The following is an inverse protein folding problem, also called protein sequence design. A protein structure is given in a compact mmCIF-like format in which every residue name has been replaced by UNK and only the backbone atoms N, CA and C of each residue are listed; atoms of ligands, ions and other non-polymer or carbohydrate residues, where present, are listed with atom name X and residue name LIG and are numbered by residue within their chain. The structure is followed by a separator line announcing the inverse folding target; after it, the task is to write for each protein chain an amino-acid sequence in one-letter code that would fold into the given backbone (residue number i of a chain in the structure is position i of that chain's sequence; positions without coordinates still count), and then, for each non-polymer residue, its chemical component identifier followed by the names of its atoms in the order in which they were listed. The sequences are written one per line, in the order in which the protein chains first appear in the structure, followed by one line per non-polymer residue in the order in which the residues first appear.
data_IF_531289804877
#
_entry.id   IF_531289804877
#
_cell.length_a   1.000
_cell.length_b   1.000
_cell.length_c   1.000
_cell.angle_alpha   90.00
_cell.angle_beta   90.00
_cell.angle_gamma   90.00
#
_symmetry.space_group_name_H-M   'P 1'
#
loop_
_entity.id
_entity.type
_entity.pdbx_description
1 polymer ?
#
# COMPACT_ATOMS: atom_id res chain seq x y z
N UNK A 1 -15.75 18.19 -6.99
CA UNK A 1 -15.32 17.39 -5.79
C UNK A 1 -16.01 16.44 -4.49
N UNK A 2 -16.88 17.21 -4.13
CA UNK A 2 -17.55 15.85 -3.34
C UNK A 2 -18.34 14.86 -3.97
N UNK A 3 -18.77 15.05 -4.81
CA UNK A 3 -18.77 13.23 -5.27
C UNK A 3 -17.94 13.04 -6.15
N UNK A 4 -17.07 13.50 -6.35
CA UNK A 4 -15.33 12.48 -6.96
C UNK A 4 -15.31 11.63 -5.29
N UNK A 5 -15.37 12.41 -4.50
CA UNK A 5 -14.76 11.79 -3.09
C UNK A 5 -15.55 10.71 -2.68
N UNK A 6 -16.86 10.93 -2.88
CA UNK A 6 -18.12 9.85 -2.54
C UNK A 6 -17.88 8.84 -3.26
N UNK A 7 -17.34 8.73 -4.52
CA UNK A 7 -17.02 7.18 -5.27
C UNK A 7 -16.32 6.79 -5.33
N UNK A 8 -14.76 7.51 -4.23
CA UNK A 8 -13.60 6.91 -4.19
C UNK A 8 -14.11 5.98 -2.47
N UNK A 9 -14.71 6.77 -1.69
CA UNK A 9 -15.31 6.32 -0.64
C UNK A 9 -16.54 4.82 -1.19
N UNK A 10 -16.84 5.04 -1.42
CA UNK A 10 -17.44 4.05 -2.16
C UNK A 10 -17.12 2.64 -2.57
N UNK A 11 -15.94 3.03 -3.60
CA UNK A 11 -15.09 1.49 -4.47
C UNK A 11 -14.15 1.14 -3.29
N UNK A 12 -13.70 2.34 -2.01
CA UNK A 12 -13.17 1.59 -1.23
C UNK A 12 -13.98 0.47 0.08
N UNK A 13 -14.57 1.05 0.35
CA UNK A 13 -15.80 -0.16 1.22
C UNK A 13 -16.18 -1.07 0.44
N UNK A 14 -16.00 -1.03 -1.38
CA UNK A 14 -16.62 -1.63 -1.93
C UNK A 14 -15.72 -3.41 -1.69
N UNK A 15 -14.25 -2.63 -2.26
CA UNK A 15 -13.04 -3.19 -2.52
C UNK A 15 -12.65 -3.98 -1.05
N UNK A 16 -12.61 -3.76 0.27
CA UNK A 16 -12.02 -4.18 1.28
C UNK A 16 -13.19 -4.72 2.51
N UNK A 17 -14.69 -4.36 2.06
CA UNK A 17 -15.44 -5.15 2.95
C UNK A 17 -16.67 -5.90 2.60
N UNK A 18 -17.06 -4.92 1.07
CA UNK A 18 -18.34 -5.67 0.57
C UNK A 18 -17.67 -6.94 -0.47
N UNK A 19 -17.26 -6.40 -1.62
CA UNK A 19 -16.86 -7.87 -2.30
C UNK A 19 -15.70 -7.80 -2.82
N UNK A 20 -14.53 -7.96 -2.01
CA UNK A 20 -13.17 -7.94 -2.16
C UNK A 20 -12.38 -8.57 -3.45
N UNK A 21 -13.43 -9.64 -3.96
CA UNK A 21 -13.10 -10.62 -4.92
C UNK A 21 -13.59 -10.07 -6.37
N UNK A 22 -13.90 -9.25 -6.55
CA UNK A 22 -14.42 -8.11 -7.70
C UNK A 22 -13.65 -6.98 -7.80
N UNK A 23 -12.55 -6.42 -7.02
CA UNK A 23 -11.95 -5.84 -6.53
C UNK A 23 -11.50 -5.09 -8.39
N UNK A 24 -10.80 -5.91 -9.12
CA UNK A 24 -10.47 -5.43 -10.22
C UNK A 24 -11.79 -4.59 -11.06
N UNK A 25 -12.73 -5.11 -11.21
CA UNK A 25 -14.00 -4.75 -11.87
C UNK A 25 -14.75 -3.66 -11.26
N UNK A 26 -14.90 -3.69 -9.89
CA UNK A 26 -15.47 -2.53 -9.19
C UNK A 26 -14.62 -1.32 -9.32
N UNK A 27 -12.89 -1.31 -9.25
CA UNK A 27 -12.20 -0.30 -9.67
C UNK A 27 -12.07 0.30 -11.12
N UNK A 28 -12.52 -0.66 -11.88
CA UNK A 28 -12.56 -0.19 -13.50
C UNK A 28 -13.66 0.31 -13.55
N UNK A 29 -14.26 -0.10 -13.18
CA UNK A 29 -15.83 0.63 -13.43
C UNK A 29 -16.03 2.45 -12.22
N UNK A 30 -15.08 2.12 -11.04
CA UNK A 30 -15.01 3.25 -10.28
C UNK A 30 -14.12 4.42 -11.27
N UNK A 31 -12.97 3.99 -11.85
CA UNK A 31 -12.42 4.47 -12.58
C UNK A 31 -12.70 5.08 -13.96
N UNK A 32 -13.29 4.30 -14.58
CA UNK A 32 -14.37 5.09 -15.83
C UNK A 32 -15.35 5.66 -15.45
N UNK A 33 -16.41 5.80 -14.10
CA UNK A 33 -17.13 7.02 -13.59
C UNK A 33 -16.24 8.25 -13.16
N UNK A 34 -15.48 8.42 -12.56
CA UNK A 34 -14.20 9.24 -12.26
C UNK A 34 -14.06 10.16 -13.48
N UNK A 35 -13.38 9.46 -14.36
CA UNK A 35 -12.92 9.99 -15.54
C UNK A 35 -14.06 10.59 -16.04
N UNK A 36 -15.50 9.65 -16.51
CA UNK A 36 -16.23 10.41 -17.46
C UNK A 36 -16.74 11.72 -16.38
N UNK A 37 -16.94 11.47 -15.32
CA UNK A 37 -17.40 12.84 -14.29
C UNK A 37 -16.70 14.01 -14.80
N UNK A 38 -15.24 13.78 -13.93
CA UNK A 38 -14.05 14.97 -14.37
C UNK A 38 -14.28 15.78 -16.04
N UNK A 39 -14.26 14.18 -17.24
CA UNK A 39 -14.26 14.90 -18.51
C UNK A 39 -15.37 15.86 -18.63
N UNK A 40 -16.61 15.10 -18.35
CA UNK A 40 -17.73 16.17 -18.31
C UNK A 40 -17.99 17.83 -17.70
N UNK A 41 -16.79 17.89 -16.61
CA UNK A 41 -17.10 19.03 -15.79
C UNK A 41 -15.66 19.46 -16.38
N UNK A 42 -15.25 19.08 -17.57
CA UNK A 42 -14.25 19.84 -18.60
C UNK A 42 -12.71 19.83 -18.29
N UNK A 43 -12.54 18.68 -17.54
CA UNK A 43 -10.84 18.21 -17.48
C UNK A 43 -10.79 18.10 -18.50
N UNK A 44 -9.45 18.64 -19.85
CA UNK A 44 -8.39 17.40 -20.45
C UNK A 44 -8.14 16.59 -20.41
N UNK A 45 -7.62 15.55 -20.81
CA UNK A 45 -6.64 14.47 -20.60
C UNK A 45 -5.48 14.91 -20.36
N UNK A 46 -4.85 16.20 -20.70
CA UNK A 46 -3.97 16.42 -20.03
C UNK A 46 -3.91 16.73 -18.43
N UNK A 47 -5.01 17.31 -17.80
CA UNK A 47 -5.35 17.57 -16.44
C UNK A 47 -5.14 16.51 -15.99
N UNK A 48 -5.70 15.78 -16.32
CA UNK A 48 -5.55 14.44 -16.04
C UNK A 48 -4.65 12.76 -15.87
N UNK A 49 -3.44 13.74 -16.18
CA UNK A 49 -1.89 13.90 -16.59
C UNK A 49 -2.23 12.25 -17.54
N UNK A 50 -2.83 12.32 -18.59
CA UNK A 50 -2.84 11.59 -19.92
C UNK A 50 -1.84 12.36 -20.62
N UNK A 51 -0.50 12.44 -20.29
CA UNK A 51 0.33 13.24 -21.30
C UNK A 51 1.59 12.34 -21.15
N UNK A 52 2.86 13.15 -22.06
CA UNK A 52 4.15 12.60 -22.08
C UNK A 52 4.66 11.12 -21.92
N UNK A 53 3.32 10.38 -22.61
CA UNK A 53 3.26 8.86 -22.31
C UNK A 53 5.26 7.67 -22.61
N UNK A 54 5.73 8.86 -23.64
CA UNK A 54 6.75 8.22 -23.61
C UNK A 54 7.65 8.35 -22.46
N UNK A 55 7.92 9.75 -22.20
CA UNK A 55 8.66 10.23 -21.19
C UNK A 55 8.63 9.34 -19.99
N UNK A 56 6.94 9.00 -19.35
CA UNK A 56 6.45 8.39 -18.53
C UNK A 56 6.56 7.00 -18.11
N UNK A 57 6.92 6.17 -19.74
CA UNK A 57 7.19 5.20 -19.45
C UNK A 57 8.74 4.63 -19.34
N UNK A 58 9.61 5.60 -19.72
CA UNK A 58 10.55 5.25 -19.56
C UNK A 58 11.22 5.54 -17.99
N UNK A 59 11.03 6.58 -17.24
CA UNK A 59 10.83 6.73 -16.07
C UNK A 59 10.54 6.00 -15.00
N UNK A 60 8.55 5.52 -15.16
CA UNK A 60 8.07 4.70 -14.39
C UNK A 60 9.02 3.11 -15.16
N UNK A 61 9.46 2.67 -15.91
CA UNK A 61 10.29 1.41 -16.19
C UNK A 61 11.79 1.66 -15.72
N UNK A 62 12.18 2.77 -15.22
CA UNK A 62 13.85 2.81 -14.96
C UNK A 62 13.31 2.54 -13.23
N UNK A 63 12.47 3.42 -12.69
CA UNK A 63 11.96 3.28 -11.38
C UNK A 63 11.61 2.00 -11.17
N UNK A 64 11.08 1.29 -12.21
CA UNK A 64 10.72 0.05 -11.91
C UNK A 64 11.72 -1.27 -11.70
N UNK A 65 12.62 -0.94 -12.58
CA UNK A 65 14.10 -1.33 -12.40
C UNK A 65 14.62 -1.08 -11.74
N UNK A 66 14.70 0.08 -11.17
CA UNK A 66 15.41 0.47 -9.75
C UNK A 66 14.44 -0.74 -8.38
N UNK A 67 13.19 -0.79 -8.49
CA UNK A 67 12.49 -1.61 -7.56
C UNK A 67 13.29 -2.95 -7.62
N UNK A 68 13.59 -3.57 -8.74
CA UNK A 68 13.76 -5.01 -8.81
C UNK A 68 15.38 -5.13 -8.16
N UNK A 69 16.33 -3.95 -8.23
CA UNK A 69 18.01 -4.05 -7.99
C UNK A 69 17.70 -4.13 -5.89
N UNK A 70 16.50 -2.69 -5.55
CA UNK A 70 16.42 -2.61 -4.77
C UNK A 70 16.25 -4.05 -3.62
N UNK A 71 15.00 -4.85 -3.84
CA UNK A 71 14.87 -6.07 -3.80
C UNK A 71 15.67 -7.19 -3.56
N UNK A 72 15.97 -7.19 -4.82
CA UNK A 72 17.37 -8.27 -5.09
C UNK A 72 18.46 -7.71 -3.79
N UNK A 73 18.50 -6.81 -3.84
CA UNK A 73 19.78 -6.31 -2.24
C UNK A 73 19.05 -7.09 -1.24
N UNK A 74 17.80 -6.49 -0.94
CA UNK A 74 17.32 -6.83 0.22
C UNK A 74 17.05 -7.87 0.68
N UNK A 75 16.68 -9.01 -0.77
CA UNK A 75 16.91 -10.78 -0.28
C UNK A 75 18.20 -10.81 -0.48
N UNK A 76 19.13 -10.43 -0.89
CA UNK A 76 20.40 -10.91 -0.64
C UNK A 76 21.16 -10.72 0.56
N UNK A 77 21.18 -10.04 0.89
CA UNK A 77 21.37 -9.15 2.52
C UNK A 77 20.88 -10.28 3.24
N UNK A 78 20.68 -11.10 4.64
CA UNK A 78 20.53 -12.05 5.56
C UNK A 78 19.57 -11.19 6.54
N UNK A 79 20.05 -9.75 6.75
CA UNK A 79 19.59 -9.06 7.97
C UNK A 79 18.16 -8.44 7.19
N UNK A 80 17.44 -7.91 6.25
CA UNK A 80 16.48 -7.75 5.68
C UNK A 80 15.40 -9.12 5.00
N UNK A 81 16.31 -10.14 5.04
CA UNK A 81 14.90 -10.93 4.42
C UNK A 81 14.07 -11.60 5.05
N UNK A 82 13.88 -10.82 6.74
CA UNK A 82 12.67 -11.00 7.25
C UNK A 82 11.41 -10.22 6.93
N UNK A 83 11.87 -8.87 6.38
CA UNK A 83 10.86 -8.06 5.74
C UNK A 83 10.08 -8.63 4.38
N UNK A 84 10.74 -9.37 3.67
CA UNK A 84 10.22 -10.25 2.48
C UNK A 84 9.26 -11.06 2.85
N UNK A 85 9.18 -11.90 3.88
CA UNK A 85 8.61 -12.89 4.27
C UNK A 85 7.19 -12.74 4.60
N UNK A 86 6.59 -12.67 3.41
CA UNK A 86 4.87 -11.81 3.74
C UNK A 86 4.19 -13.23 3.62
N UNK A 87 3.54 -14.13 4.74
CA UNK A 87 2.64 -15.33 4.98
C UNK A 87 1.95 -15.26 3.91
N UNK A 88 0.97 -14.19 3.76
CA UNK A 88 -0.10 -13.81 3.29
C UNK A 88 0.21 -14.02 1.10
N UNK A 89 1.31 -13.83 1.38
CA UNK A 89 1.78 -13.65 -0.38
C UNK A 89 2.00 -15.42 -0.21
N UNK A 90 3.11 -15.89 0.93
CA UNK A 90 3.13 -17.16 0.68
C UNK A 90 2.13 -18.43 0.53
N UNK A 91 1.48 -18.32 1.53
CA UNK A 91 0.14 -18.83 1.79
C UNK A 91 -0.66 -19.22 0.21
N UNK A 92 -0.91 -18.39 -0.97
CA UNK A 92 -1.19 -18.27 -2.12
C UNK A 92 -0.75 -19.33 -3.13
N UNK A 93 -1.42 -19.95 -3.85
CA UNK A 93 -1.21 -20.56 -4.52
C UNK A 93 -0.01 -19.90 -6.20
N UNK A 94 0.66 -20.29 -6.09
CA UNK A 94 2.13 -19.39 -7.51
C UNK A 94 0.74 -18.91 -8.81
N UNK A 95 -0.19 -19.76 -9.04
CA UNK A 95 -1.77 -18.94 -10.22
C UNK A 95 -1.93 -17.97 -9.34
N UNK A 96 -2.50 -18.18 -8.38
CA UNK A 96 -3.30 -17.17 -7.49
C UNK A 96 -2.53 -15.69 -7.29
N UNK A 97 -0.97 -16.04 -6.75
CA UNK A 97 -0.30 -14.77 -6.84
C UNK A 97 0.02 -14.41 -8.23
N UNK A 98 0.00 -14.92 -9.36
CA UNK A 98 0.23 -14.47 -10.64
C UNK A 98 -1.09 -13.58 -11.10
N UNK A 99 -2.15 -14.13 -10.27
CA UNK A 99 -3.44 -13.27 -10.62
C UNK A 99 -3.39 -11.88 -9.85
N UNK A 100 -2.66 -12.11 -8.42
CA UNK A 100 -3.16 -10.90 -7.67
C UNK A 100 -1.69 -9.76 -8.37
N UNK A 101 -0.76 -10.30 -8.85
CA UNK A 101 0.05 -9.71 -9.39
C UNK A 101 0.52 -8.80 -10.23
N UNK A 102 -0.73 -9.34 -11.28
CA UNK A 102 -0.41 -9.12 -12.86
C UNK A 102 -2.04 -8.54 -12.92
N UNK A 103 -3.04 -8.98 -12.50
CA UNK A 103 -4.85 -8.51 -12.52
C UNK A 103 -4.81 -7.67 -11.29
N UNK A 104 -4.96 -8.40 -9.68
CA UNK A 104 -5.45 -7.83 -8.98
C UNK A 104 -5.00 -6.46 -8.53
N UNK A 105 -3.51 -6.18 -8.64
CA UNK A 105 -2.63 -5.06 -7.58
C UNK A 105 -2.65 -4.53 -9.18
N UNK A 106 -2.45 -4.25 -10.45
CA UNK A 106 -2.74 -3.97 -11.60
C UNK A 106 -4.00 -2.73 -11.58
N UNK A 107 -4.56 -3.83 -11.50
CA UNK A 107 -6.29 -3.23 -11.81
C UNK A 107 -7.30 -2.50 -11.29
N UNK A 108 -7.43 -3.94 -9.56
CA UNK A 108 -8.42 -3.50 -8.13
C UNK A 108 -7.23 -2.67 -7.62
N UNK A 109 -6.14 -2.03 -7.89
CA UNK A 109 -5.31 -1.25 -6.96
C UNK A 109 -4.82 0.39 -7.63
N UNK A 110 -3.65 0.01 -8.63
CA UNK A 110 -3.15 0.87 -9.06
C UNK A 110 -3.45 1.61 -10.12
N UNK A 111 -4.77 1.60 -11.09
CA UNK A 111 -5.51 1.43 -11.56
C UNK A 111 -6.25 2.81 -11.01
N UNK A 112 -7.12 2.43 -9.88
CA UNK A 112 -7.83 2.85 -9.18
C UNK A 112 -7.43 4.11 -8.62
N UNK A 113 -6.41 3.78 -7.97
CA UNK A 113 -5.58 4.71 -6.99
C UNK A 113 -4.76 5.80 -7.86
N UNK A 114 -4.20 5.22 -8.91
CA UNK A 114 -3.28 6.64 -9.92
C UNK A 114 -4.38 7.82 -10.52
N UNK A 115 -5.37 6.90 -11.41
CA UNK A 115 -6.41 7.74 -11.80
C UNK A 115 -7.14 8.33 -11.35
N UNK A 116 -7.80 7.98 -9.83
CA UNK A 116 -8.50 8.68 -9.14
C UNK A 116 -7.96 9.64 -8.12
N UNK A 117 -6.83 9.68 -7.71
CA UNK A 117 -6.11 10.53 -6.80
C UNK A 117 -4.92 11.37 -7.39
N UNK A 118 -4.66 10.79 -8.81
CA UNK A 118 -3.50 11.78 -9.33
C UNK A 118 -3.75 12.32 -10.83
N UNK A 119 -4.40 11.41 -10.94
CA UNK A 119 -5.29 12.04 -12.53
C UNK A 119 -6.76 12.86 -11.64
N UNK A 120 -7.88 12.30 -11.16
CA UNK A 120 -9.34 12.63 -11.11
C UNK A 120 -9.19 14.22 -9.77
N UNK A 121 -8.66 13.62 -8.86
CA UNK A 121 -8.58 14.46 -7.44
C UNK A 121 -7.68 15.68 -7.71
N UNK A 122 -6.09 15.41 -8.61
CA UNK A 122 -5.21 15.89 -8.31
C UNK A 122 -5.48 16.93 -9.26
N UNK A 123 -5.87 16.28 -10.56
CA UNK A 123 -6.12 17.22 -11.92
C UNK A 123 -7.32 18.08 -11.55
N UNK A 124 -8.54 17.90 -11.13
CA UNK A 124 -9.59 19.03 -10.37
C UNK A 124 -8.70 19.98 -10.04
N UNK A 125 -8.23 19.50 -8.70
CA UNK A 125 -7.43 20.83 -8.17
C UNK A 125 -6.48 21.93 -8.74
N UNK A 126 -5.79 21.09 -9.23
CA UNK A 126 -4.79 22.16 -9.69
C UNK A 126 -5.20 23.14 -11.18
N UNK A 127 -5.80 22.55 -11.62
CA UNK A 127 -6.41 23.71 -12.22
C UNK A 127 -7.06 24.92 -11.88
N UNK A 128 -7.74 24.59 -10.35
CA UNK A 128 -8.79 25.93 -10.08
C UNK A 128 -8.29 26.24 -9.25
N UNK A 129 -7.16 25.44 -7.98
CA UNK A 129 -6.13 26.16 -6.87
C UNK A 129 -5.00 26.14 -6.67
N UNK A 130 -3.92 25.27 -7.99
CA UNK A 130 -2.51 25.49 -7.95
C UNK A 130 -2.07 23.76 -7.62
N UNK A 131 -1.04 23.59 -8.06
CA UNK A 131 -0.15 22.42 -7.85
C UNK A 131 -0.15 22.15 -6.36
N UNK A 132 0.40 23.04 -5.77
CA UNK A 132 0.47 23.07 -3.88
C UNK A 132 -0.77 22.47 -2.88
N UNK A 133 -2.10 22.97 -3.84
CA UNK A 133 -3.24 22.22 -3.13
C UNK A 133 -3.36 21.03 -3.55
N UNK A 134 -3.23 21.07 -4.52
CA UNK A 134 -3.63 19.64 -5.21
C UNK A 134 -2.87 18.35 -5.11
N UNK A 135 -1.59 18.62 -4.56
CA UNK A 135 -0.41 17.64 -4.21
C UNK A 135 -1.25 17.60 -2.28
N UNK A 136 -1.30 19.02 -1.70
CA UNK A 136 -1.73 18.20 -0.35
C UNK A 136 -2.67 17.18 -0.08
N UNK A 137 -4.03 17.65 -0.43
CA UNK A 137 -5.17 17.62 -0.95
C UNK A 137 -5.28 15.63 -1.23
N UNK A 138 -4.80 15.46 -2.39
CA UNK A 138 -5.00 14.38 -2.87
C UNK A 138 -3.62 13.40 -2.46
N UNK A 139 -2.69 13.90 -1.56
CA UNK A 139 -2.03 12.65 -0.57
C UNK A 139 -2.67 12.86 0.39
N UNK A 140 -3.45 13.60 1.45
CA UNK A 140 -4.32 13.41 2.26
C UNK A 140 -5.19 12.37 2.40
N UNK A 141 -5.98 12.88 1.50
CA UNK A 141 -6.92 11.72 0.90
C UNK A 141 -6.63 10.01 0.64
N UNK A 142 -5.49 9.99 -0.35
CA UNK A 142 -4.23 9.20 -0.21
C UNK A 142 -3.79 8.62 1.02
N UNK A 143 -3.61 8.99 1.51
CA UNK A 143 -3.36 8.74 3.39
C UNK A 143 -4.63 7.70 3.96
N UNK A 144 -5.57 8.72 3.67
CA UNK A 144 -6.83 8.08 4.67
C UNK A 144 -7.59 6.63 3.67
N UNK A 145 -7.44 7.40 2.67
CA UNK A 145 -7.93 5.32 1.21
C UNK A 145 -6.86 4.55 2.52
N UNK A 146 -6.15 4.14 2.93
CA UNK A 146 -5.24 3.43 3.56
C UNK A 146 -5.56 2.72 4.93
N UNK A 147 -6.68 3.70 5.66
CA UNK A 147 -7.20 3.12 6.77
C UNK A 147 -8.03 1.63 6.85
N UNK A 148 -8.52 1.16 5.72
CA UNK A 148 -9.17 0.18 6.09
C UNK A 148 -8.06 -0.61 5.61
N UNK A 149 -7.20 -1.22 4.85
CA UNK A 149 -5.69 -1.93 4.51
C UNK A 149 -5.26 -1.94 5.59
N UNK A 150 -5.11 -1.07 6.51
CA UNK A 150 -4.27 -0.76 7.72
C UNK A 150 -4.38 -1.62 9.04
N UNK A 151 -5.93 -1.70 8.77
CA UNK A 151 -6.70 -2.10 9.84
C UNK A 151 -6.44 -3.48 9.71
N UNK A 152 -6.69 -4.01 8.25
CA UNK A 152 -6.31 -5.54 7.89
C UNK A 152 -5.26 -5.90 8.34
N UNK A 153 -4.35 -5.13 7.95
CA UNK A 153 -2.51 -5.53 8.37
C UNK A 153 -2.57 -5.70 9.48
N UNK A 154 -2.92 -4.64 10.20
CA UNK A 154 -2.86 -5.20 12.26
C UNK A 154 -3.01 -5.95 12.64
N UNK A 155 -4.65 -6.43 12.07
CA UNK A 155 -5.19 -7.46 12.55
C UNK A 155 -4.31 -8.62 12.08
N UNK A 156 -3.93 -8.75 11.21
CA UNK A 156 -3.05 -10.00 10.39
C UNK A 156 -1.64 -9.95 10.50
N UNK A 157 -1.21 -9.49 11.24
CA UNK A 157 -0.19 -9.12 12.03
C UNK A 157 -0.20 -9.02 13.40
N UNK A 158 -0.05 -8.85 14.27
CA UNK A 158 -0.17 -8.34 15.92
C UNK A 158 1.50 -8.64 16.37
N UNK A 159 2.24 -8.68 15.66
CA UNK A 159 3.89 -8.43 15.88
C UNK A 159 4.22 -6.79 14.90
N UNK A 160 3.11 -6.42 14.16
CA UNK A 160 3.44 -5.21 13.51
C UNK A 160 2.73 -4.48 14.95
N UNK A 161 1.83 -4.71 15.93
CA UNK A 161 1.53 -3.77 16.60
C UNK A 161 2.27 -3.26 17.39
N UNK A 162 3.26 -4.54 18.13
CA UNK A 162 3.95 -4.31 19.26
C UNK A 162 5.16 -3.27 19.02
N UNK A 163 5.99 -3.70 17.39
CA UNK A 163 6.92 -2.81 17.12
C UNK A 163 6.54 -1.04 16.99
N UNK A 164 5.18 -0.68 16.61
CA UNK A 164 4.72 -0.13 16.24
C UNK A 164 4.03 0.56 18.23
N UNK A 165 4.28 0.19 18.93
CA UNK A 165 3.93 0.62 20.02
C UNK A 165 5.31 0.60 20.86
N UNK A 166 6.32 -0.03 20.20
CA UNK A 166 8.17 0.56 20.97
C UNK A 166 8.04 -0.51 21.76
N UNK A 167 7.14 -1.85 22.59
CA UNK A 167 7.71 -2.43 22.89
C UNK A 167 8.47 -3.83 22.97
N UNK A 168 9.52 -3.46 23.79
CA UNK A 168 10.74 -4.39 23.70
C UNK A 168 10.28 -6.04 24.06
N UNK A 169 11.74 -6.39 23.03
CA UNK A 169 11.37 -7.96 23.09
C UNK A 169 11.37 -8.77 24.55
N UNK A 170 12.48 -8.06 25.32
CA UNK A 170 12.49 -8.01 26.90
C UNK A 170 11.34 -7.88 27.47
N UNK A 171 10.97 -6.64 27.64
CA UNK A 171 9.78 -6.36 28.16
C UNK A 171 8.37 -7.11 27.88
N UNK A 172 7.99 -7.98 26.57
CA UNK A 172 6.83 -8.67 26.61
C UNK A 172 7.84 -10.17 27.03
N UNK A 173 8.78 -10.73 26.96
CA UNK A 173 9.29 -11.99 27.46
C UNK A 173 8.97 -11.83 29.43
N UNK A 174 9.14 -10.72 29.97
CA UNK A 174 9.06 -10.09 31.16
C UNK A 174 8.01 -10.35 31.84
N UNK A 175 6.77 -10.00 30.98
CA UNK A 175 5.45 -9.90 31.03
C UNK A 175 5.04 -11.43 31.08
N UNK A 176 5.40 -12.16 29.79
CA UNK A 176 5.12 -13.47 29.47
C UNK A 176 5.28 -14.24 30.48
N UNK A 177 6.71 -14.19 31.24
CA UNK A 177 7.20 -14.83 32.50
C UNK A 177 6.76 -15.01 34.05
N UNK A 178 6.34 -13.48 33.74
CA UNK A 178 5.90 -13.51 35.45
C UNK A 178 3.55 -13.84 34.71
N UNK A 179 3.38 -14.05 33.76
CA UNK A 179 1.81 -14.61 33.64
C UNK A 179 2.40 -16.26 33.86
N UNK A 180 3.69 -16.97 33.37
CA UNK A 180 3.77 -18.13 33.80
C UNK A 180 4.12 -18.78 34.99
N UNK A 181 4.99 -17.80 35.55
CA UNK A 181 5.27 -17.61 37.32
C UNK A 181 4.06 -17.70 38.10
N UNK A 182 2.82 -16.75 37.97
CA UNK A 182 2.35 -16.58 38.75
C UNK A 182 0.56 -16.27 37.65
N UNK A 183 0.28 -17.78 37.68
CA UNK A 183 -1.07 -17.98 36.39
C UNK A 183 -1.81 -17.51 37.00
N UNK A 184 -2.57 -17.55 38.40
CA UNK A 184 -3.34 -17.12 39.55
C UNK A 184 -3.36 -15.15 39.33
N UNK A 185 -2.17 -14.49 39.10
CA UNK A 185 -2.62 -13.10 39.39
C UNK A 185 -2.30 -12.62 38.07
N UNK A 186 -2.43 -13.12 37.01
CA UNK A 186 -2.27 -12.46 35.97
C UNK A 186 -2.91 -11.87 35.34
N UNK A 187 -2.74 -10.54 35.17
CA UNK A 187 -4.14 -9.63 35.20
C UNK A 187 -4.84 -9.50 33.77
N UNK A 188 -5.80 -9.76 33.97
CA UNK A 188 -7.21 -9.78 32.51
C UNK A 188 -6.92 -9.62 31.15
N UNK A 189 -6.51 -9.80 30.32
CA UNK A 189 -6.43 -9.39 28.95
C UNK A 189 -6.96 -8.16 28.68
N UNK A 190 -6.26 -7.07 28.51
CA UNK A 190 -6.68 -5.74 28.35
C UNK A 190 -7.08 -5.47 26.67
N UNK A 191 -8.08 -5.36 26.29
CA UNK A 191 -8.48 -5.48 25.51
C UNK A 191 -8.54 -4.13 24.28
N UNK A 192 -8.17 -2.94 25.32
CA UNK A 192 -7.56 -2.11 25.02
C UNK A 192 -6.50 -1.81 24.45
N UNK A 193 -5.31 -2.61 24.79
CA UNK A 193 -4.20 -2.58 23.88
C UNK A 193 -4.00 -3.25 23.22
N UNK A 194 -5.22 -3.92 22.39
CA UNK A 194 -4.86 -4.51 21.18
C UNK A 194 -5.79 -3.35 20.14
N UNK A 195 -6.69 -2.36 20.32
CA UNK A 195 -7.37 -1.04 19.69
C UNK A 195 -6.05 -0.22 19.75
N UNK A 196 -5.56 -0.10 20.62
CA UNK A 196 -4.38 1.08 20.56
C UNK A 196 -3.13 0.84 19.44
N UNK A 197 -3.16 -0.69 19.26
CA UNK A 197 -1.46 -0.91 18.72
C UNK A 197 -2.11 -0.87 17.01
N UNK A 198 -3.70 -1.36 17.40
CA UNK A 198 -4.23 -1.30 15.77
C UNK A 198 -4.40 0.25 15.64
N UNK A 199 -4.60 1.20 16.43
CA UNK A 199 -4.41 2.75 15.98
C UNK A 199 -3.20 3.28 15.86
N UNK A 200 -1.97 2.88 16.37
CA UNK A 200 -0.56 3.26 16.21
C UNK A 200 0.30 2.94 14.31
N UNK A 201 -0.21 1.69 14.26
CA UNK A 201 -0.33 1.17 12.68
C UNK A 201 -0.96 1.74 12.18
N UNK A 202 -2.58 1.83 11.95
CA UNK A 202 -3.42 3.21 11.17
C UNK A 202 -2.78 4.38 10.85
N UNK A 203 -2.46 4.96 12.41
CA UNK A 203 -1.86 6.56 12.22
C UNK A 203 -0.53 5.95 11.37
N UNK A 204 0.56 5.50 11.38
CA UNK A 204 1.95 4.92 10.72
C UNK A 204 1.57 4.96 9.40
N UNK A 205 0.78 3.79 9.09
CA UNK A 205 0.26 3.83 7.52
C UNK A 205 -0.56 4.96 6.86
N UNK A 206 -1.30 5.46 7.62
CA UNK A 206 -2.20 6.87 6.50
C UNK A 206 -1.11 7.88 6.64
N UNK A 207 0.24 8.43 7.66
CA UNK A 207 1.10 8.96 7.65
C UNK A 207 2.25 8.85 5.75
N UNK A 208 2.70 7.34 6.63
CA UNK A 208 3.87 7.02 5.47
C UNK A 208 2.90 7.29 3.72
N UNK A 209 2.04 6.67 3.62
CA UNK A 209 1.24 6.92 2.27
C UNK A 209 0.55 8.01 2.32
N UNK A 210 0.74 8.82 2.43
CA UNK A 210 0.27 10.62 2.98
C UNK A 210 1.59 11.08 2.07
N UNK A 211 2.49 10.47 2.78
CA UNK A 211 4.31 10.96 2.09
C UNK A 211 4.51 10.47 0.77
N UNK A 212 4.09 9.22 0.58
CA UNK A 212 4.32 8.44 -0.64
C UNK A 212 3.37 9.12 -1.34
N UNK A 213 2.04 9.59 -1.02
CA UNK A 213 1.23 10.27 -2.31
C UNK A 213 2.08 11.72 -2.76
N UNK A 214 2.52 12.67 -1.62
CA UNK A 214 3.67 14.24 -2.43
C UNK A 214 4.27 13.29 -3.62
N UNK A 215 4.86 12.00 -3.47
CA UNK A 215 6.07 11.54 -4.27
C UNK A 215 5.15 11.10 -5.51
N UNK A 216 4.49 10.72 -5.36
CA UNK A 216 3.71 10.30 -6.52
C UNK A 216 2.58 11.59 -7.44
N UNK A 217 2.38 12.20 -6.87
CA UNK A 217 2.08 13.83 -7.39
C UNK A 217 2.99 14.47 -7.72
N UNK A 218 3.87 14.15 -7.33
CA UNK A 218 5.68 14.91 -7.99
C UNK A 218 5.64 14.06 -9.38
N UNK A 219 5.68 12.84 -9.12
CA UNK A 219 6.18 12.42 -9.82
C UNK A 219 4.93 12.27 -11.18
N UNK A 220 3.94 12.54 -11.30
CA UNK A 220 2.86 12.46 -12.18
C UNK A 220 2.97 14.27 -12.98
N UNK A 221 3.62 14.87 -12.09
CA UNK A 221 3.98 16.62 -12.52
C UNK A 221 4.53 16.41 -13.39
N UNK A 222 5.45 15.87 -13.21
CA UNK A 222 6.99 15.75 -14.05
C UNK A 222 6.56 15.05 -15.61
N UNK A 223 6.27 13.99 -15.14
CA UNK A 223 6.36 12.99 -16.26
C UNK A 223 4.94 12.15 -16.95
N UNK A 224 3.96 12.71 -16.02
CA UNK A 224 2.14 12.24 -16.85
C UNK A 224 1.89 10.94 -15.61
N UNK A 225 0.90 10.89 -15.79
CA UNK A 225 0.29 9.41 -14.72
C UNK A 225 1.15 8.16 -15.21
N UNK A 226 1.52 8.32 -16.13
CA UNK A 226 2.29 6.65 -16.98
C UNK A 226 3.42 6.06 -15.63
N UNK A 227 4.03 7.18 -15.44
CA UNK A 227 5.51 6.77 -14.12
C UNK A 227 5.08 6.89 -13.24
N UNK A 228 4.24 6.98 -12.16
CA UNK A 228 3.77 6.65 -11.22
C UNK A 228 2.90 5.03 -11.23
N UNK A 229 2.10 4.95 -12.43
CA UNK A 229 1.10 3.89 -12.08
C UNK A 229 2.61 2.46 -12.71
N UNK A 230 3.69 3.01 -13.40
CA UNK A 230 4.68 1.75 -13.53
C UNK A 230 5.31 1.58 -12.17
N UNK A 231 5.47 2.74 -11.34
CA UNK A 231 6.36 2.43 -10.25
C UNK A 231 5.59 1.55 -9.39
N UNK A 232 4.35 2.21 -9.15
CA UNK A 232 3.42 1.71 -8.07
C UNK A 232 2.91 0.27 -8.36
N UNK A 233 2.93 -0.26 -9.69
CA UNK A 233 2.80 -1.08 -10.42
C UNK A 233 3.81 -2.23 -9.49
N UNK A 234 5.15 -1.83 -10.20
CA UNK A 234 6.33 -2.35 -9.43
C UNK A 234 6.78 -2.89 -8.01
N UNK A 235 6.18 -1.75 -7.14
CA UNK A 235 6.44 -1.80 -5.82
C UNK A 235 5.13 -3.40 -5.45
N UNK A 236 3.96 -3.03 -5.78
CA UNK A 236 3.46 -3.61 -5.27
C UNK A 236 3.48 -5.17 -5.77
N UNK A 237 3.49 -5.49 -7.18
CA UNK A 237 3.53 -6.83 -7.83
C UNK A 237 4.63 -7.38 -7.92
N UNK A 238 5.85 -7.07 -7.65
CA UNK A 238 6.66 -7.61 -7.36
C UNK A 238 6.92 -8.06 -5.77
N UNK A 239 6.54 -7.66 -4.80
CA UNK A 239 6.24 -8.30 -3.63
C UNK A 239 5.67 -9.73 -3.79
N UNK A 240 4.66 -10.28 -4.41
CA UNK A 240 4.65 -11.26 -4.58
C UNK A 240 5.81 -12.37 -4.67
N UNK A 241 6.60 -11.82 -6.06
CA UNK A 241 7.64 -12.97 -6.62
C UNK A 241 9.06 -12.60 -5.47
N UNK A 242 8.98 -11.29 -4.90
CA UNK A 242 10.48 -11.83 -3.93
C UNK A 242 9.77 -12.78 -3.00
N UNK A 243 8.83 -12.40 -1.97
CA UNK A 243 7.98 -13.05 -1.05
C UNK A 243 8.82 -14.46 -1.48
N UNK A 244 8.38 -15.25 -2.43
CA UNK A 244 8.89 -16.56 -2.82
C UNK A 244 10.18 -16.70 -3.01
N UNK A 245 10.69 -16.19 -3.34
CA UNK A 245 12.35 -16.36 -3.63
C UNK A 245 13.45 -15.81 -2.39
N UNK A 246 12.58 -14.93 -1.48
CA UNK A 246 13.42 -15.07 -0.14
C UNK A 246 12.80 -16.46 0.98
N UNK A 247 11.83 -16.58 0.41
CA UNK A 247 11.33 -17.92 0.91
C UNK A 247 12.32 -19.25 0.82
N UNK A 248 13.03 -19.37 -0.67
CA UNK A 248 13.78 -20.46 -0.71
C UNK A 248 15.26 -20.31 -0.38
N UNK A 249 15.40 -19.34 0.03
CA UNK A 249 17.07 -18.82 0.31
C UNK A 249 17.09 -19.81 1.77
N UNK A 250 18.41 -20.56 2.50
CA UNK A 250 18.77 -21.07 3.44
C UNK A 250 18.90 -19.37 4.72
N UNK A 251 18.50 -19.58 5.54
CA UNK A 251 19.37 -19.19 6.75
C UNK A 251 19.96 -19.27 6.93
N UNK A 252 21.39 -18.43 7.29
CA UNK A 252 22.64 -19.03 7.48
C UNK A 252 23.03 -18.71 9.27
N UNK A 253 21.75 -19.25 9.95
CA UNK A 253 21.71 -19.51 11.18
C UNK A 253 21.39 -20.39 11.39
N UNK A 254 21.39 -21.62 10.40
CA UNK A 254 21.37 -23.05 10.34
C UNK A 254 22.53 -23.89 10.57
N UNK A 255 23.80 -23.06 10.98
CA UNK A 255 24.93 -24.00 11.24
C UNK A 255 24.80 -24.05 12.59
N UNK A 256 25.07 -25.32 12.86
CA UNK A 256 25.49 -25.74 14.20
C UNK A 256 26.62 -25.17 14.94
N UNK A 257 26.04 -24.21 15.77
CA UNK A 257 27.43 -23.96 16.76
C UNK A 257 28.26 -25.16 17.50
N UNK A 258 28.98 -25.44 16.83
CA UNK A 258 30.25 -26.84 17.09
C UNK A 258 30.91 -26.27 18.33
#
# INVERSE_FOLDING_TARGET
MPKQVAVLVAANVLNNRIAPRLGPLTSAAATALLVAMARRSGASWEDLGFHRGRRGAAVGGALAAGVVVAYTAGVALPATRRFFRDDRALGLTRARALEEALLQVPVGTVLLEEVGFRGVVYGTLARTRGAATATAVSSALFGLWHILPAIDMAEANPALGRLASGEGIEETIEEIVEEIRHPEEAPPPRPWKKHLDTARVVVGSVVATGVAGVVYCELRRRNGLLAPSLFHTATNSLGYAFARLAANLPDNDSQPRG
#
